data_IF_632412766485
#
_entry.id   IF_632412766485
#
_cell.length_a   1.000
_cell.length_b   1.000
_cell.length_c   1.000
_cell.angle_alpha   90.00
_cell.angle_beta   90.00
_cell.angle_gamma   90.00
#
_symmetry.space_group_name_H-M   'P 1'
#
loop_
_entity.id
_entity.type
_entity.pdbx_description
1 polymer ?
#
# COMPACT_ATOMS: atom_id res chain seq x y z
N UNK A 1 14.70 19.80 13.35
CA UNK A 1 15.59 20.05 11.64
C UNK A 1 14.02 20.19 11.14
N UNK A 2 12.91 20.44 11.28
CA UNK A 2 11.77 20.05 10.33
C UNK A 2 11.85 21.12 9.72
N UNK A 3 11.92 20.71 7.99
CA UNK A 3 11.55 21.86 7.24
C UNK A 3 9.98 21.65 6.46
N UNK A 4 9.32 20.47 6.35
CA UNK A 4 8.33 19.84 6.50
C UNK A 4 7.19 20.60 7.12
N UNK A 5 5.84 20.91 6.78
CA UNK A 5 4.83 21.02 7.32
C UNK A 5 4.02 19.85 8.48
N UNK A 6 3.04 20.45 9.86
CA UNK A 6 3.05 19.40 10.21
C UNK A 6 2.04 18.49 10.12
N UNK A 7 1.10 18.89 8.98
CA UNK A 7 0.68 17.69 8.23
C UNK A 7 1.59 16.80 6.90
N UNK A 8 2.34 17.33 6.44
CA UNK A 8 3.20 16.51 5.45
C UNK A 8 4.30 15.38 6.68
N UNK A 9 4.72 16.03 7.60
CA UNK A 9 5.18 15.13 8.98
C UNK A 9 4.56 13.94 9.41
N UNK A 10 2.75 14.23 9.81
CA UNK A 10 2.29 12.95 10.08
C UNK A 10 1.88 12.08 8.68
N UNK A 11 1.87 12.87 7.82
CA UNK A 11 1.57 12.11 6.40
C UNK A 11 2.51 11.40 6.32
N UNK A 12 3.95 11.81 6.45
CA UNK A 12 5.56 10.66 6.13
C UNK A 12 5.58 9.17 7.60
N UNK A 13 5.16 10.21 8.68
CA UNK A 13 5.17 9.61 9.68
C UNK A 13 4.34 7.98 9.51
N UNK A 14 3.26 8.00 8.91
CA UNK A 14 1.98 7.10 8.74
C UNK A 14 2.66 6.34 7.36
N UNK A 15 3.34 7.38 6.59
CA UNK A 15 3.97 5.98 5.47
C UNK A 15 5.26 5.28 5.47
N UNK A 16 6.21 5.56 7.03
CA UNK A 16 6.94 4.78 7.20
C UNK A 16 6.55 3.64 8.17
N UNK A 17 5.62 4.09 9.03
CA UNK A 17 5.46 3.41 10.14
C UNK A 17 4.58 1.73 9.15
N UNK A 18 3.60 2.13 8.78
CA UNK A 18 2.87 1.11 8.22
C UNK A 18 3.35 0.19 6.91
N UNK A 19 4.18 0.97 6.12
CA UNK A 19 4.75 0.27 5.45
C UNK A 19 6.06 -0.53 5.34
N UNK A 20 6.50 -0.07 6.50
CA UNK A 20 7.65 -1.08 7.33
C UNK A 20 6.96 -2.06 7.87
N UNK A 21 6.01 -1.68 8.70
CA UNK A 21 5.32 -3.25 9.02
C UNK A 21 4.65 -3.94 8.21
N UNK A 22 4.07 -3.71 7.06
CA UNK A 22 3.54 -4.26 6.17
C UNK A 22 4.38 -4.98 4.83
N UNK A 23 5.90 -4.35 4.96
CA UNK A 23 6.52 -5.07 4.09
C UNK A 23 7.87 -5.94 5.20
N UNK A 24 7.77 -5.97 6.60
CA UNK A 24 8.20 -6.76 7.37
C UNK A 24 7.10 -8.18 7.24
N UNK A 25 6.23 -7.61 7.31
CA UNK A 25 5.29 -8.52 8.21
C UNK A 25 5.12 -9.63 6.73
N UNK A 26 5.25 -9.01 5.20
CA UNK A 26 5.06 -9.80 3.92
C UNK A 26 5.98 -10.90 3.93
N UNK A 27 7.56 -10.52 4.87
CA UNK A 27 8.72 -11.44 4.73
C UNK A 27 8.30 -12.60 5.63
N UNK A 28 7.93 -12.71 7.01
CA UNK A 28 7.42 -13.72 7.91
C UNK A 28 5.70 -14.48 6.82
N UNK A 29 5.53 -14.29 6.01
CA UNK A 29 4.77 -15.00 5.48
C UNK A 29 4.73 -16.34 4.41
N UNK A 30 4.23 -17.62 4.35
CA UNK A 30 4.38 -18.88 3.81
C UNK A 30 4.75 -18.11 2.43
N UNK A 31 5.62 -19.20 2.09
CA UNK A 31 6.00 -18.79 0.28
C UNK A 31 4.68 -18.88 -0.77
N UNK A 32 3.91 -18.25 -0.59
CA UNK A 32 2.46 -17.76 -1.38
C UNK A 32 3.42 -16.24 -2.33
N UNK A 33 3.78 -16.48 -3.51
CA UNK A 33 4.01 -15.59 -4.21
C UNK A 33 2.82 -14.10 -4.27
N UNK A 34 1.92 -13.84 -3.99
CA UNK A 34 0.97 -12.91 -4.67
C UNK A 34 1.21 -12.35 -2.71
N UNK A 35 1.10 -12.71 -1.75
CA UNK A 35 1.09 -12.00 -0.51
C UNK A 35 2.68 -11.40 -0.29
N UNK A 36 3.63 -12.01 -1.01
CA UNK A 36 5.18 -11.71 -0.78
C UNK A 36 5.08 -10.11 -2.17
N UNK A 37 4.60 -10.09 -3.18
CA UNK A 37 4.69 -9.76 -4.32
C UNK A 37 3.43 -8.26 -3.57
N UNK A 38 2.34 -8.19 -2.91
CA UNK A 38 1.74 -7.40 -2.21
C UNK A 38 2.28 -6.48 -1.03
N UNK A 39 3.44 -7.14 -0.50
CA UNK A 39 4.26 -6.87 0.65
C UNK A 39 4.98 -5.94 0.19
N UNK A 40 6.01 -6.72 -0.69
CA UNK A 40 7.06 -6.40 -1.36
C UNK A 40 6.59 -4.39 -2.35
N UNK A 41 5.20 -4.64 -2.37
CA UNK A 41 4.81 -3.22 -3.11
C UNK A 41 4.77 -2.03 -2.09
N UNK A 42 4.91 -2.06 -0.82
CA UNK A 42 5.59 -1.37 0.47
C UNK A 42 6.82 -0.84 0.47
N UNK A 43 7.94 -1.87 -0.30
CA UNK A 43 9.47 -1.12 -0.20
C UNK A 43 9.03 0.21 -1.07
N UNK A 44 8.56 0.28 -1.76
CA UNK A 44 8.52 1.41 -2.77
C UNK A 44 7.77 2.71 -2.13
N UNK A 45 7.15 2.65 -1.29
CA UNK A 45 6.45 3.46 -0.57
C UNK A 45 7.40 3.98 0.65
N UNK A 46 8.45 3.45 1.20
CA UNK A 46 9.26 3.08 2.30
C UNK A 46 10.20 3.76 1.78
N UNK A 47 10.97 3.12 0.81
CA UNK A 47 11.92 3.96 0.13
C UNK A 47 11.67 5.35 -0.11
N UNK A 48 11.30 5.47 -0.95
CA UNK A 48 10.36 7.16 -0.83
C UNK A 48 10.22 8.05 -0.06
N UNK A 49 9.83 7.16 1.02
CA UNK A 49 9.36 7.98 2.32
C UNK A 49 10.49 8.18 3.06
N UNK A 50 11.71 7.66 2.77
CA UNK A 50 12.81 7.99 3.21
C UNK A 50 13.98 8.71 2.61
N UNK A 51 13.74 8.73 1.62
CA UNK A 51 14.04 10.01 0.17
C UNK A 51 13.41 11.18 1.03
N UNK A 52 12.23 11.63 1.17
CA UNK A 52 11.43 12.79 1.41
C UNK A 52 12.40 12.99 2.80
N UNK A 53 12.99 12.12 3.54
CA UNK A 53 12.95 12.67 5.40
C UNK A 53 14.38 13.10 4.73
N UNK A 54 15.18 12.44 4.33
CA UNK A 54 16.66 12.73 3.82
C UNK A 54 16.47 14.46 3.09
N UNK A 55 15.69 14.67 2.81
CA UNK A 55 15.44 15.43 1.41
C UNK A 55 15.75 16.97 2.32
N UNK A 56 16.74 17.73 1.95
CA UNK A 56 16.99 19.28 2.59
C UNK A 56 16.19 20.49 1.85
N UNK A 57 15.37 20.01 0.34
CA UNK A 57 14.70 20.57 -0.08
C UNK A 57 13.01 20.14 -0.06
N UNK A 58 12.31 21.66 0.90
CA UNK A 58 11.06 21.04 1.29
C UNK A 58 9.67 20.44 -0.02
N UNK A 59 10.25 21.12 -1.31
CA UNK A 59 9.26 20.89 -2.09
C UNK A 59 9.50 19.02 -2.91
N UNK A 60 11.11 18.89 -2.87
CA UNK A 60 11.33 18.01 -3.33
C UNK A 60 10.94 16.81 -2.35
N UNK A 61 10.76 16.90 -0.87
CA UNK A 61 10.18 15.70 0.40
C UNK A 61 8.74 15.68 0.21
N UNK A 62 8.35 16.65 -0.34
CA UNK A 62 7.11 16.97 -0.69
C UNK A 62 6.03 16.25 -1.81
N UNK A 63 7.02 16.17 -2.72
CA UNK A 63 7.09 14.96 -4.34
C UNK A 63 7.22 13.67 -3.67
N UNK A 64 8.73 13.55 -3.58
CA UNK A 64 8.86 11.87 -2.71
C UNK A 64 7.55 11.66 -1.84
N UNK A 65 7.00 12.19 -0.93
CA UNK A 65 5.48 11.68 -0.12
C UNK A 65 4.76 11.44 -0.97
N UNK A 66 4.45 12.27 -2.12
CA UNK A 66 3.27 11.74 -3.00
C UNK A 66 3.78 10.71 -3.89
N UNK A 67 4.92 10.71 -4.41
CA UNK A 67 5.26 9.62 -4.95
C UNK A 67 5.14 8.47 -4.15
N UNK A 68 5.04 8.21 -3.25
CA UNK A 68 5.64 7.03 -2.63
C UNK A 68 4.17 6.43 -2.39
N UNK A 69 2.67 6.81 -2.34
CA UNK A 69 1.89 6.46 -2.49
C UNK A 69 0.82 6.04 -3.65
N UNK A 70 1.28 7.11 -5.05
CA UNK A 70 1.20 6.97 -6.06
C UNK A 70 1.52 5.29 -7.18
N UNK A 71 2.52 5.51 -6.44
CA UNK A 71 3.81 4.63 -6.67
C UNK A 71 3.33 2.96 -6.66
N UNK A 72 2.67 3.28 -4.89
CA UNK A 72 2.44 2.14 -4.14
C UNK A 72 0.79 1.67 -4.56
N UNK A 73 -0.31 2.72 -4.91
CA UNK A 73 -1.21 2.67 -5.79
C UNK A 73 -1.12 1.49 -7.02
N UNK A 74 -0.17 2.15 -7.97
CA UNK A 74 0.13 1.71 -9.35
C UNK A 74 0.74 0.15 -8.64
N UNK A 75 1.77 -0.09 -8.04
CA UNK A 75 2.43 -1.38 -7.38
C UNK A 75 1.22 -2.46 -7.10
N UNK A 76 0.44 -1.95 -6.57
CA UNK A 76 -0.91 -2.79 -5.85
C UNK A 76 -1.44 -3.33 -7.13
N UNK A 77 -1.89 -2.33 -7.84
CA UNK A 77 -2.58 -3.01 -8.97
C UNK A 77 -1.89 -3.98 -10.20
N UNK A 78 -0.60 -3.43 -10.62
CA UNK A 78 0.25 -4.95 -11.14
C UNK A 78 0.41 -6.05 -10.10
N UNK A 79 0.36 -6.31 -9.17
CA UNK A 79 0.18 -7.29 -8.50
C UNK A 79 -1.04 -8.02 -8.32
N UNK A 80 -2.27 -7.24 -8.35
CA UNK A 80 -3.42 -7.66 -8.59
C UNK A 80 -3.50 -8.20 -9.56
N UNK A 81 -3.18 -7.08 -10.69
CA UNK A 81 -3.23 -8.10 -12.48
C UNK A 81 -2.97 -9.35 -12.51
N UNK A 82 -1.53 -9.38 -11.47
CA UNK A 82 -0.94 -10.78 -12.10
C UNK A 82 -1.24 -11.88 -10.97
N UNK A 83 -1.82 -11.51 -10.21
CA UNK A 83 -2.53 -12.76 -9.25
C UNK A 83 -2.74 -14.40 -9.53
N UNK A 84 -3.21 -14.32 -10.97
CA UNK A 84 -3.51 -15.40 -11.50
C UNK A 84 -2.11 -16.21 -11.77
N UNK A 85 -1.35 -15.46 -12.83
CA UNK A 85 0.00 -16.14 -13.33
C UNK A 85 1.19 -16.20 -12.72
N UNK A 86 2.09 -17.49 -12.62
CA UNK A 86 2.91 -17.71 -11.59
C UNK A 86 3.95 -17.01 -12.23
N UNK A 87 4.20 -16.76 -13.56
CA UNK A 87 5.67 -16.10 -14.54
C UNK A 87 5.52 -14.82 -14.27
N UNK A 88 3.92 -14.21 -14.21
CA UNK A 88 4.07 -12.99 -14.01
C UNK A 88 4.14 -12.44 -12.50
N UNK A 89 4.22 -13.22 -11.19
CA UNK A 89 4.27 -13.14 -10.17
C UNK A 89 5.91 -12.24 -10.35
N UNK A 90 6.96 -13.82 -10.50
CA UNK A 90 8.15 -13.83 -10.46
C UNK A 90 8.49 -12.10 -11.47
N UNK A 91 8.08 -11.78 -12.74
CA UNK A 91 8.62 -10.92 -13.02
C UNK A 91 8.01 -9.49 -12.64
N UNK A 92 6.73 -9.12 -11.72
CA UNK A 92 6.23 -8.72 -10.96
C UNK A 92 7.33 -8.15 -9.90
N UNK A 93 7.85 -9.12 -8.81
CA UNK A 93 8.70 -9.12 -7.77
C UNK A 93 9.73 -8.54 -8.17
N UNK A 94 10.62 -9.08 -9.13
CA UNK A 94 11.67 -8.30 -9.42
C UNK A 94 11.42 -7.03 -10.06
N UNK A 95 10.43 -6.45 -10.62
CA UNK A 95 9.91 -5.19 -11.08
C UNK A 95 9.66 -4.23 -9.80
N UNK A 96 8.95 -4.90 -8.63
CA UNK A 96 8.61 -3.94 -7.35
C UNK A 96 10.12 -3.41 -6.27
N UNK A 97 10.74 -4.68 -6.81
CA UNK A 97 12.77 -4.21 -5.79
C UNK A 97 13.40 -3.45 -6.57
N UNK A 98 13.50 -3.20 -8.24
CA UNK A 98 14.47 -2.37 -9.06
C UNK A 98 13.49 -0.84 -8.93
N UNK A 99 12.01 -0.63 -9.18
CA UNK A 99 11.13 0.22 -9.37
C UNK A 99 11.99 1.53 -8.51
N UNK A 100 11.41 1.61 -7.50
CA UNK A 100 11.42 2.51 -6.30
C UNK A 100 13.13 2.95 -6.36
N UNK A 101 14.37 2.30 -6.76
CA UNK A 101 15.67 2.81 -7.18
C UNK A 101 15.54 3.90 -8.33
N UNK A 102 14.86 3.19 -9.11
CA UNK A 102 15.12 4.06 -10.55
C UNK A 102 13.97 5.16 -10.62
N UNK A 103 12.84 5.35 -9.85
CA UNK A 103 12.43 6.38 -9.00
C UNK A 103 13.19 7.62 -8.45
N UNK A 104 13.79 6.71 -7.16
CA UNK A 104 14.54 7.91 -6.17
C UNK A 104 15.58 8.63 -6.95
N UNK A 105 16.43 8.12 -8.25
CA UNK A 105 17.42 8.41 -8.59
C UNK A 105 16.86 9.48 -9.85
N UNK A 106 15.77 9.51 -9.97
CA UNK A 106 15.02 10.35 -11.56
C UNK A 106 14.53 11.49 -10.84
N UNK A 107 13.65 11.34 -9.54
CA UNK A 107 12.99 12.38 -9.04
C UNK A 107 13.87 13.76 -8.69
N UNK A 108 14.87 14.05 -8.87
CA UNK A 108 15.68 14.60 -8.38
C UNK A 108 15.11 16.19 -9.84
N UNK A 109 14.75 15.62 -10.97
CA UNK A 109 14.66 16.50 -12.21
C UNK A 109 12.67 16.47 -12.08
N UNK A 110 12.46 16.24 -11.48
CA UNK A 110 10.69 16.24 -10.96
C UNK A 110 9.84 17.04 -10.30
N UNK A 111 10.54 18.47 -10.17
CA UNK A 111 10.03 19.41 -9.47
C UNK A 111 8.84 20.29 -9.85
N UNK A 112 7.89 19.21 -10.46
CA UNK A 112 6.24 19.81 -10.77
C UNK A 112 5.56 18.58 -11.05
N UNK A 113 6.03 17.49 -10.94
CA UNK A 113 5.39 16.40 -11.39
C UNK A 113 4.14 15.70 -10.88
N UNK A 114 4.09 15.92 -9.79
CA UNK A 114 2.94 15.94 -9.18
C UNK A 114 1.62 16.73 -9.22
N UNK A 115 2.03 18.15 -10.21
CA UNK A 115 0.84 18.97 -10.37
C UNK A 115 0.18 18.45 -11.81
N UNK A 116 0.98 17.69 -12.75
CA UNK A 116 0.72 17.43 -13.90
C UNK A 116 -0.43 16.73 -14.15
N UNK A 117 -1.46 17.53 -14.95
CA UNK A 117 -2.55 16.85 -15.36
C UNK A 117 -3.04 15.14 -15.49
N UNK A 118 -1.82 15.07 -16.12
CA UNK A 118 -1.36 13.17 -16.54
C UNK A 118 -1.48 12.58 -14.93
N UNK A 119 -1.04 12.90 -14.31
CA UNK A 119 -1.04 12.13 -12.68
C UNK A 119 -2.40 12.56 -12.10
N UNK A 120 -2.95 13.13 -12.22
CA UNK A 120 -4.55 13.43 -11.55
C UNK A 120 -5.12 12.39 -12.63
N UNK A 121 -5.08 12.43 -13.50
CA UNK A 121 -6.33 11.77 -14.74
C UNK A 121 -5.98 10.48 -14.11
N UNK A 122 -4.79 9.67 -13.56
CA UNK A 122 -4.51 8.45 -13.73
C UNK A 122 -4.62 8.29 -12.47
N UNK A 123 -4.81 8.76 -11.48
CA UNK A 123 -5.05 8.64 -10.30
C UNK A 123 -7.14 8.61 -10.19
N UNK A 124 -7.49 9.31 -11.31
CA UNK A 124 -8.77 9.42 -11.25
C UNK A 124 -9.66 7.85 -11.95
N UNK A 125 -9.05 7.69 -12.77
CA UNK A 125 -8.60 6.56 -13.75
C UNK A 125 -9.25 5.04 -12.71
N UNK A 126 -7.69 5.13 -11.74
CA UNK A 126 -7.56 4.05 -10.48
C UNK A 126 -8.68 4.10 -10.14
N UNK A 127 -8.84 5.19 -9.09
CA UNK A 127 -10.29 5.48 -8.43
C UNK A 127 -11.67 4.85 -9.16
N UNK A 128 -11.78 5.23 -10.27
CA UNK A 128 -12.84 4.60 -11.19
C UNK A 128 -12.85 3.49 -11.14
N UNK A 129 -11.46 2.59 -11.24
CA UNK A 129 -11.55 1.19 -11.99
C UNK A 129 -11.40 0.49 -10.63
N UNK A 130 -11.09 0.43 -9.19
CA UNK A 130 -11.24 0.19 -8.17
C UNK A 130 -12.14 0.15 -7.37
N UNK A 131 -13.32 1.20 -7.20
CA UNK A 131 -14.61 1.34 -7.54
C UNK A 131 -15.94 0.25 -8.26
N UNK A 132 -15.46 0.05 -9.72
CA UNK A 132 -15.88 -0.83 -10.42
C UNK A 132 -15.47 -2.32 -9.58
N UNK A 133 -14.31 -2.57 -9.28
CA UNK A 133 -13.82 -3.94 -8.44
C UNK A 133 -14.86 -4.23 -7.63
N UNK A 134 -14.79 -2.67 -6.74
CA UNK A 134 -15.75 -3.21 -5.41
C UNK A 134 -17.12 -3.83 -5.51
N UNK A 135 -17.47 -3.08 -6.42
CA UNK A 135 -19.23 -3.41 -6.65
C UNK A 135 -19.03 -4.62 -7.56
N UNK A 136 -18.36 -4.88 -8.30
CA UNK A 136 -18.22 -6.50 -8.97
C UNK A 136 -18.15 -7.61 -7.68
N UNK A 137 -17.06 -7.32 -6.67
CA UNK A 137 -17.24 -8.18 -6.05
C UNK A 137 -18.31 -8.38 -5.26
N UNK A 138 -18.96 -6.89 -4.61
CA UNK A 138 -20.37 -7.18 -3.38
C UNK A 138 -21.60 -7.84 -4.59
N UNK A 139 -21.48 -7.74 -5.67
CA UNK A 139 -22.56 -8.24 -6.46
C UNK A 139 -21.99 -10.15 -6.68
N UNK A 140 -21.21 -10.30 -7.03
CA UNK A 140 -20.42 -11.57 -7.02
C UNK A 140 -20.40 -12.23 -5.87
N UNK A 141 -20.34 -11.85 -4.11
CA UNK A 141 -20.24 -12.02 -3.01
C UNK A 141 -19.02 -12.75 -2.65
N UNK A 142 -17.90 -11.91 -3.52
CA UNK A 142 -16.67 -12.32 -3.72
C UNK A 142 -15.40 -11.44 -2.72
N UNK A 143 -15.74 -11.81 -1.38
CA UNK A 143 -15.22 -10.72 -0.34
C UNK A 143 -13.95 -11.18 -0.02
N UNK A 144 -12.56 -11.88 -0.49
CA UNK A 144 -11.67 -12.19 0.00
C UNK A 144 -10.93 -11.35 -0.42
N UNK A 145 -10.78 -10.56 -1.01
CA UNK A 145 -9.64 -9.43 -1.26
C UNK A 145 -10.50 -8.09 -1.49
N UNK A 146 -11.80 -8.21 -1.11
CA UNK A 146 -12.54 -6.80 -0.75
C UNK A 146 -11.90 -5.56 0.52
N UNK A 147 -11.29 -6.07 1.76
CA UNK A 147 -10.54 -5.30 2.30
C UNK A 147 -9.04 -4.53 1.88
N UNK A 148 -8.49 -5.43 0.62
CA UNK A 148 -7.72 -4.18 0.33
C UNK A 148 -8.04 -3.86 -0.76
N UNK A 149 -9.28 -3.94 -1.65
CA UNK A 149 -9.46 -2.96 -2.20
C UNK A 149 -9.84 -2.03 -1.88
N UNK A 150 -10.96 -1.86 -0.20
CA UNK A 150 -11.32 -1.04 0.41
C UNK A 150 -9.62 0.19 0.60
N UNK A 151 -8.39 -0.80 1.16
CA UNK A 151 -7.27 -0.42 1.19
C UNK A 151 -6.82 1.17 -0.07
N UNK A 152 -7.11 0.23 -0.70
CA UNK A 152 -6.62 0.87 -1.94
C UNK A 152 -7.73 2.10 -2.60
N UNK A 153 -8.52 1.97 -2.35
CA UNK A 153 -9.43 3.14 -2.72
C UNK A 153 -9.65 4.28 -1.56
N UNK A 154 -9.28 3.67 -0.57
CA UNK A 154 -9.29 5.20 0.34
C UNK A 154 -7.42 5.82 0.37
N UNK A 155 -6.83 5.01 -0.28
CA UNK A 155 -5.34 6.07 -0.30
C UNK A 155 -5.91 6.99 -1.74
N UNK A 156 -5.95 6.29 -2.48
CA UNK A 156 -6.66 6.49 -4.31
C UNK A 156 -7.26 7.97 -3.89
N UNK A 157 -8.68 7.86 -2.99
CA UNK A 157 -9.25 9.45 -2.49
C UNK A 157 -8.26 10.19 -1.85
N UNK A 158 -7.70 9.90 -0.84
CA UNK A 158 -6.60 10.45 0.06
C UNK A 158 -5.66 11.73 -0.75
N UNK A 159 -5.75 10.88 -2.07
CA UNK A 159 -4.56 12.06 -2.96
C UNK A 159 -5.33 12.60 -3.98
N UNK A 160 -6.68 12.24 -4.18
CA UNK A 160 -7.52 12.92 -5.02
C UNK A 160 -8.05 14.41 -3.95
N UNK A 161 -8.52 14.40 -2.71
CA UNK A 161 -9.65 15.16 -1.78
C UNK A 161 -8.89 16.37 -1.85
N UNK A 162 -7.14 16.62 -1.39
CA UNK A 162 -6.64 18.11 -1.42
C UNK A 162 -6.85 18.80 -3.01
N UNK A 163 -6.87 18.12 -3.98
CA UNK A 163 -6.56 18.68 -5.47
C UNK A 163 -7.76 18.99 -6.03
N UNK A 164 -8.81 18.67 -4.99
CA UNK A 164 -10.25 18.93 -5.80
C UNK A 164 -10.94 19.68 -5.35
N UNK A 165 -11.14 20.47 -3.65
CA UNK A 165 -11.38 20.98 -3.20
C UNK A 165 -10.32 21.88 -2.41
N UNK A 166 -10.40 23.03 -2.86
CA UNK A 166 -9.75 24.59 -2.55
C UNK A 166 -9.29 23.74 -1.21
N UNK A 167 -7.79 24.48 -0.69
CA UNK A 167 -7.02 23.63 -0.07
C UNK A 167 -7.14 24.31 1.21
N UNK A 168 -8.61 23.88 1.88
CA UNK A 168 -9.09 23.67 3.31
C UNK A 168 -8.84 22.60 4.33
N UNK A 169 -8.42 23.52 5.54
CA UNK A 169 -8.04 22.72 6.37
C UNK A 169 -9.11 21.25 6.54
N UNK A 170 -10.04 21.39 5.90
CA UNK A 170 -11.14 20.37 6.56
C UNK A 170 -10.59 19.06 5.54
N UNK A 171 -10.23 19.71 4.09
CA UNK A 171 -9.83 18.66 3.18
C UNK A 171 -8.68 18.02 3.61
N UNK A 172 -7.59 18.69 4.01
CA UNK A 172 -6.07 17.96 4.74
C UNK A 172 -6.75 17.02 5.52
N UNK A 173 -7.36 17.59 6.84
CA UNK A 173 -7.60 16.37 7.68
C UNK A 173 -8.34 15.22 7.07
N UNK A 174 -9.54 15.26 6.47
CA UNK A 174 -10.05 14.30 5.67
C UNK A 174 -8.86 13.43 4.88
N UNK A 175 -8.33 13.96 4.68
CA UNK A 175 -6.82 13.08 3.18
C UNK A 175 -6.56 12.33 4.31
N UNK A 176 -5.99 13.33 5.52
CA UNK A 176 -4.97 12.06 6.67
C UNK A 176 -5.66 10.93 7.35
N UNK A 177 -7.06 11.18 7.50
CA UNK A 177 -8.04 10.21 7.67
C UNK A 177 -8.17 9.14 7.37
N UNK A 178 -8.53 9.25 5.82
CA UNK A 178 -8.60 8.21 4.58
C UNK A 178 -7.51 7.97 4.43
N UNK A 179 -5.79 8.74 4.47
CA UNK A 179 -4.68 7.57 4.52
C UNK A 179 -4.67 6.90 5.50
N UNK A 180 -4.98 7.05 6.61
CA UNK A 180 -4.52 6.04 7.89
C UNK A 180 -5.59 4.93 7.66
N UNK A 181 -6.91 5.05 7.33
CA UNK A 181 -7.91 4.03 7.54
C UNK A 181 -7.21 3.60 6.23
N UNK A 182 -6.88 3.78 5.08
CA UNK A 182 -5.85 2.99 3.84
C UNK A 182 -5.26 1.68 4.61
N UNK A 183 -4.17 2.41 5.04
CA UNK A 183 -2.96 1.51 5.98
C UNK A 183 -3.60 0.63 6.68
N UNK A 184 -4.58 0.98 7.71
CA UNK A 184 -5.21 0.29 8.67
C UNK A 184 -5.85 -1.25 7.86
N UNK A 185 -6.37 -0.56 6.95
CA UNK A 185 -7.05 -2.30 5.98
C UNK A 185 -6.11 -3.04 5.80
N UNK A 186 -4.86 -2.49 5.22
CA UNK A 186 -3.79 -3.17 4.44
C UNK A 186 -2.88 -3.99 5.68
N UNK A 187 -2.83 -3.14 6.86
CA UNK A 187 -1.95 -3.87 7.70
C UNK A 187 -3.20 -4.62 8.59
N UNK A 188 -4.42 -4.85 8.26
CA UNK A 188 -5.43 -5.73 8.86
C UNK A 188 -5.30 -7.03 8.46
N UNK A 189 -5.10 -7.08 6.77
CA UNK A 189 -5.01 -7.82 5.55
C UNK A 189 -3.81 -8.87 6.36
N UNK A 190 -2.30 -8.04 6.00
CA UNK A 190 -1.33 -8.64 6.58
C UNK A 190 -1.55 -9.44 7.78
N UNK A 191 -2.06 -8.54 8.97
CA UNK A 191 -1.97 -9.81 10.60
C UNK A 191 -2.56 -10.59 10.23
N UNK A 192 -3.81 -10.49 9.62
CA UNK A 192 -4.68 -11.64 9.57
C UNK A 192 -3.91 -13.27 8.77
N UNK A 193 -3.39 -12.54 7.68
CA UNK A 193 -2.46 -13.63 6.84
C UNK A 193 -1.10 -14.22 7.48
N UNK A 194 -0.36 -13.18 8.35
CA UNK A 194 1.09 -13.87 8.83
C UNK A 194 0.96 -14.02 10.41
N UNK A 195 0.05 -13.58 11.06
CA UNK A 195 0.20 -13.81 12.27
C UNK A 195 -1.16 -14.80 12.90
N UNK A 196 -2.12 -14.40 12.75
CA UNK A 196 -3.70 -15.28 13.09
C UNK A 196 -3.93 -16.66 12.28
N UNK A 197 -3.47 -17.04 10.75
CA UNK A 197 -3.87 -18.10 10.43
C UNK A 197 -2.31 -19.11 10.93
N UNK A 198 -1.52 -18.66 11.06
CA UNK A 198 -0.08 -19.93 11.22
C UNK A 198 -0.94 -20.48 12.54
N UNK A 199 -1.16 -19.38 13.50
CA UNK A 199 -1.86 -19.70 15.05
C UNK A 199 -3.08 -20.90 15.21
N UNK A 200 -4.17 -20.38 14.57
CA UNK A 200 -5.21 -21.26 14.34
C UNK A 200 -4.67 -23.02 13.46
N UNK A 201 -3.86 -22.90 12.52
CA UNK A 201 -3.48 -24.20 12.16
C UNK A 201 -2.55 -24.69 13.03
N UNK A 202 -1.51 -23.88 13.73
CA UNK A 202 -0.57 -24.88 14.66
C UNK A 202 -1.98 -25.50 15.67
N UNK A 203 -3.02 -24.65 16.26
CA UNK A 203 -4.16 -24.91 16.87
C UNK A 203 -4.44 -26.13 17.10
N UNK A 204 -5.13 -26.31 15.82
CA UNK A 204 -5.96 -27.54 15.00
C UNK A 204 -5.05 -28.71 14.93
N UNK A 205 -3.37 -28.11 14.53
CA UNK A 205 -2.53 -29.49 14.29
C UNK A 205 -2.55 -30.17 15.95
N UNK A 206 -2.30 -29.17 17.01
CA UNK A 206 -2.03 -29.53 18.46
C UNK A 206 -3.98 -30.50 18.42
N UNK A 207 -4.50 -30.24 18.76
CA UNK A 207 -5.77 -30.61 18.77
C UNK A 207 -6.03 -31.99 18.06
N UNK A 208 -5.77 -32.44 16.70
CA UNK A 208 -5.88 -33.59 16.20
C UNK A 208 -5.12 -34.55 16.96
N UNK A 209 -3.68 -34.11 17.39
CA UNK A 209 -2.38 -35.03 17.47
C UNK A 209 -3.33 -35.66 19.26
N UNK A 210 -3.84 -34.47 19.84
CA UNK A 210 -4.33 -34.85 21.39
C UNK A 210 -5.38 -35.99 21.04
N UNK A 211 -6.42 -35.56 20.32
CA UNK A 211 -7.51 -36.92 20.32
C UNK A 211 -7.16 -37.79 19.71
N UNK A 212 -6.23 -37.99 18.88
CA UNK A 212 -5.29 -39.11 18.47
C UNK A 212 -4.64 -40.19 19.53
N UNK A 213 -4.30 -39.28 20.67
CA UNK A 213 -3.53 -39.94 21.62
C UNK A 213 -4.39 -40.76 22.88
N UNK A 214 -5.52 -40.40 22.79
CA UNK A 214 -6.12 -40.62 23.75
C UNK A 214 -7.17 -42.02 22.91
N UNK A 215 -6.76 -42.90 21.98
CA UNK A 215 -7.15 -43.71 21.46
C UNK A 215 -6.63 -45.06 21.53
N UNK A 216 -5.55 -45.14 22.20
CA UNK A 216 -5.25 -46.85 22.64
C UNK A 216 -5.19 -46.60 24.42
#
# INVERSE_FOLDING_TARGET
MFYIRLENQIHLLIVLIFSAYIYLSSLAVKDEPFFKNLGTSFLSSLILGIMSFLSLNTLLAESYIFFSEFVLVTALFIVLAAKRNRDLNTIVFILLYVFPLVIAVLSPNTDSLHRHMAVKTSLFAYTGLILAIIVISIVKKKYSLLVIYSGIFSICASLLIPGIISQSRAAVIVSLILKTSGYMFFTYFFSKSSVLRPEISRQEIQQKFSDSGKSQ
#
